data_IF_992357378310
#
_entry.id   IF_992357378310
#
_cell.length_a   1.000
_cell.length_b   1.000
_cell.length_c   1.000
_cell.angle_alpha   90.00
_cell.angle_beta   90.00
_cell.angle_gamma   90.00
#
_symmetry.space_group_name_H-M   'P 1'
#
loop_
_entity.id
_entity.type
_entity.pdbx_description
1 polymer ?
#
# COMPACT_ATOMS: atom_id res chain seq x y z
N UNK A 1 -13.88 3.84 -13.70
CA UNK A 1 -13.47 2.43 -13.65
C UNK A 1 -12.13 2.16 -14.20
N UNK A 2 -11.64 1.80 -13.47
CA UNK A 2 -9.66 1.88 -13.08
C UNK A 2 -9.56 0.45 -13.78
N UNK A 3 -10.22 -0.13 -13.68
CA UNK A 3 -10.08 -2.03 -14.55
C UNK A 3 -10.78 -1.46 -15.62
N UNK A 4 -10.92 -0.71 -16.55
CA UNK A 4 -11.33 -0.39 -17.85
C UNK A 4 -10.17 0.88 -18.26
N UNK A 5 -9.58 1.68 -17.40
CA UNK A 5 -8.22 1.86 -17.86
C UNK A 5 -7.08 0.77 -17.54
N UNK A 6 -6.76 0.04 -17.35
CA UNK A 6 -5.63 -0.71 -17.43
C UNK A 6 -5.74 -1.39 -18.88
N UNK A 7 -7.12 -2.07 -18.90
CA UNK A 7 -7.47 -2.68 -20.23
C UNK A 7 -7.22 -1.99 -21.44
N UNK A 8 -7.79 -0.78 -21.83
CA UNK A 8 -7.37 0.70 -22.65
C UNK A 8 -5.62 0.40 -22.62
N UNK A 9 -4.95 0.65 -22.21
CA UNK A 9 -3.77 1.14 -21.66
C UNK A 9 -2.70 -0.32 -22.19
N UNK A 10 -3.39 -1.72 -21.75
CA UNK A 10 -2.51 -2.70 -22.42
C UNK A 10 -2.71 -2.45 -23.91
N UNK A 11 -3.92 -2.06 -24.27
CA UNK A 11 -4.58 -2.26 -25.89
C UNK A 11 -3.54 -1.42 -26.76
N UNK A 12 -3.71 -0.46 -26.01
CA UNK A 12 -2.71 0.30 -26.74
C UNK A 12 -1.30 0.73 -27.04
N UNK A 13 -0.80 -0.19 -25.62
CA UNK A 13 0.39 -0.78 -25.50
C UNK A 13 1.06 -1.26 -26.80
N UNK A 14 0.37 -2.32 -26.61
CA UNK A 14 -0.20 -3.59 -27.84
C UNK A 14 0.20 -3.45 -29.22
N UNK A 15 -0.83 -2.30 -29.11
CA UNK A 15 -0.80 -1.48 -30.69
C UNK A 15 0.45 -0.56 -31.06
N UNK A 16 1.08 -0.18 -30.11
CA UNK A 16 2.18 0.41 -30.18
C UNK A 16 3.59 -0.43 -30.19
N UNK A 17 3.79 -1.47 -29.91
CA UNK A 17 4.54 -2.81 -30.36
C UNK A 17 4.41 -3.13 -31.72
N UNK A 18 3.54 -2.84 -32.30
CA UNK A 18 3.36 -3.18 -33.68
C UNK A 18 3.73 -2.04 -34.87
N UNK A 19 3.92 -0.74 -34.48
CA UNK A 19 4.77 0.03 -34.88
C UNK A 19 5.97 0.50 -34.64
N UNK A 20 6.94 -0.48 -33.67
CA UNK A 20 8.19 -0.25 -33.51
C UNK A 20 8.95 -0.66 -34.85
N UNK A 21 10.17 0.13 -34.48
CA UNK A 21 11.06 0.67 -36.33
C UNK A 21 12.24 -0.68 -35.72
N UNK A 22 12.73 -0.35 -34.57
CA UNK A 22 13.95 -1.70 -34.06
C UNK A 22 13.19 -2.92 -33.31
N UNK A 23 14.28 -3.39 -32.68
CA UNK A 23 14.25 -4.46 -31.65
C UNK A 23 14.05 -4.01 -30.31
N UNK A 24 15.07 -2.85 -30.44
CA UNK A 24 15.38 -2.55 -28.74
C UNK A 24 13.95 -1.50 -28.48
N UNK A 25 13.15 -1.08 -29.40
CA UNK A 25 11.79 -0.17 -29.47
C UNK A 25 10.97 -1.08 -29.04
N UNK A 26 10.71 -2.36 -29.82
CA UNK A 26 9.69 -3.00 -29.61
C UNK A 26 9.88 -3.86 -27.92
N UNK A 27 11.26 -3.90 -27.39
CA UNK A 27 11.17 -4.72 -26.06
C UNK A 27 10.88 -3.72 -24.77
N UNK A 28 11.61 -2.32 -25.38
CA UNK A 28 10.69 -1.64 -23.93
C UNK A 28 9.49 -0.61 -24.25
N UNK A 29 8.71 -1.20 -25.22
CA UNK A 29 7.18 -1.31 -25.37
C UNK A 29 6.70 -2.65 -24.87
N UNK A 30 7.27 -3.44 -24.89
CA UNK A 30 6.73 -4.68 -24.00
C UNK A 30 6.85 -4.94 -22.43
N UNK A 31 7.98 -4.10 -22.06
CA UNK A 31 8.48 -4.10 -20.76
C UNK A 31 7.38 -2.85 -20.37
N UNK A 32 7.08 -1.66 -20.72
CA UNK A 32 6.14 -0.84 -20.41
C UNK A 32 5.07 -1.84 -20.19
N UNK A 33 4.54 -2.46 -20.95
CA UNK A 33 3.06 -3.31 -21.11
C UNK A 33 3.17 -4.31 -19.60
N UNK A 34 4.66 -4.31 -19.83
CA UNK A 34 4.33 -5.77 -18.61
C UNK A 34 4.12 -4.81 -17.04
N UNK A 35 5.27 -3.71 -17.16
CA UNK A 35 4.60 -2.92 -15.94
C UNK A 35 2.75 -2.76 -15.68
N UNK A 36 2.44 -1.97 -16.70
CA UNK A 36 0.78 -2.01 -16.99
C UNK A 36 0.03 -3.22 -16.41
N UNK A 37 0.24 -3.94 -17.01
CA UNK A 37 -0.47 -5.74 -16.99
C UNK A 37 -0.31 -5.94 -15.09
N UNK A 38 1.15 -5.98 -14.56
CA UNK A 38 1.60 -5.97 -13.37
C UNK A 38 0.58 -5.12 -12.30
N UNK A 39 0.61 -3.77 -12.79
CA UNK A 39 -0.16 -3.00 -11.99
C UNK A 39 -1.94 -3.42 -11.96
N UNK A 40 -1.82 -3.82 -13.00
CA UNK A 40 -3.71 -4.06 -13.16
C UNK A 40 -3.79 -5.24 -12.76
N UNK A 41 -3.41 -6.11 -12.45
CA UNK A 41 -3.38 -7.45 -11.86
C UNK A 41 -3.40 -7.30 -9.89
N UNK A 42 -2.25 -6.44 -9.97
CA UNK A 42 -2.40 -5.48 -8.17
C UNK A 42 -3.77 -4.98 -7.80
N UNK A 43 -4.09 -3.89 -8.81
CA UNK A 43 -5.19 -3.49 -8.68
C UNK A 43 -6.24 -4.34 -8.27
N UNK A 44 -6.66 -5.31 -9.51
CA UNK A 44 -7.65 -6.34 -9.03
C UNK A 44 -7.21 -6.91 -7.94
N UNK A 45 -6.56 -7.84 -7.02
CA UNK A 45 -6.06 -8.10 -6.21
C UNK A 45 -6.32 -7.56 -4.94
N UNK A 46 -6.23 -5.78 -4.85
CA UNK A 46 -6.60 -4.95 -4.38
C UNK A 46 -7.80 -4.47 -3.86
N UNK A 47 -8.71 -4.67 -5.44
CA UNK A 47 -10.08 -4.82 -5.04
C UNK A 47 -10.73 -6.01 -5.23
N UNK A 48 -10.43 -6.92 -4.89
CA UNK A 48 -10.98 -8.47 -4.79
C UNK A 48 -10.54 -8.43 -3.24
N UNK A 49 -9.85 -8.20 -2.14
CA UNK A 49 -9.38 -7.84 -1.11
C UNK A 49 -10.04 -6.81 -0.63
N UNK A 50 -10.99 -5.83 -1.41
CA UNK A 50 -11.15 -4.68 -1.07
C UNK A 50 -12.94 -5.13 -0.15
N UNK A 51 -13.47 -6.37 -0.65
CA UNK A 51 -14.66 -6.66 0.36
C UNK A 51 -13.66 -6.81 1.79
N UNK A 52 -14.62 -5.53 2.89
CA UNK A 52 -14.31 -5.79 4.50
C UNK A 52 -13.39 -7.36 4.29
N UNK A 53 -12.34 -7.67 5.61
CA UNK A 53 -12.16 -8.89 5.11
C UNK A 53 -13.10 -9.38 7.06
N UNK A 54 -13.71 -10.53 6.75
CA UNK A 54 -14.33 -10.98 7.76
C UNK A 54 -13.93 -10.75 9.34
N UNK A 55 -12.86 -10.58 8.99
CA UNK A 55 -12.15 -10.60 10.70
C UNK A 55 -12.31 -9.13 11.02
N UNK A 56 -12.94 -7.96 10.27
CA UNK A 56 -12.65 -6.68 10.38
C UNK A 56 -13.80 -6.58 10.84
N UNK A 57 -15.40 -7.01 10.32
CA UNK A 57 -16.69 -6.86 10.69
C UNK A 57 -16.80 -8.19 11.84
N UNK A 58 -16.30 -8.73 12.22
CA UNK A 58 -16.67 -9.76 13.15
C UNK A 58 -15.97 -9.59 14.09
N UNK A 59 -15.02 -9.14 14.38
CA UNK A 59 -14.05 -9.07 15.51
C UNK A 59 -13.21 -7.87 15.61
N UNK A 60 -13.05 -6.85 15.22
CA UNK A 60 -13.15 -5.21 15.24
C UNK A 60 -11.23 -5.34 14.69
N UNK A 61 -10.69 -4.16 14.47
CA UNK A 61 -9.75 -3.66 13.82
C UNK A 61 -8.45 -4.24 14.30
N UNK A 62 -8.53 -4.29 15.73
CA UNK A 62 -7.08 -4.69 16.49
C UNK A 62 -6.50 -6.11 15.90
N UNK A 63 -7.62 -7.02 16.12
CA UNK A 63 -7.46 -8.37 15.56
C UNK A 63 -7.21 -8.50 13.92
N UNK A 64 -7.69 -7.56 13.17
CA UNK A 64 -7.37 -7.44 11.81
C UNK A 64 -5.98 -7.21 11.30
N UNK A 65 -5.76 -6.11 12.30
CA UNK A 65 -4.24 -5.82 11.85
C UNK A 65 -3.13 -6.89 12.59
N UNK A 66 -3.64 -7.37 13.66
CA UNK A 66 -2.66 -8.93 14.77
C UNK A 66 -2.59 -9.33 13.32
N UNK A 67 -3.63 -9.93 12.60
CA UNK A 67 -3.59 -10.87 11.38
C UNK A 67 -2.85 -10.88 10.20
N UNK A 68 -2.64 -9.65 9.33
CA UNK A 68 -2.44 -9.19 8.97
C UNK A 68 -0.80 -8.75 8.98
N UNK A 69 -0.37 -8.38 10.11
CA UNK A 69 0.71 -8.43 10.54
C UNK A 69 1.73 -10.02 10.67
N UNK A 70 1.23 -10.72 11.04
CA UNK A 70 1.41 -12.27 11.21
C UNK A 70 1.51 -12.70 10.30
N UNK A 71 0.38 -12.56 9.33
CA UNK A 71 0.56 -12.89 7.66
C UNK A 71 1.29 -12.86 7.21
N UNK A 72 2.26 -11.35 7.03
CA UNK A 72 3.14 -10.83 6.50
C UNK A 72 4.08 -11.03 7.01
N UNK A 73 4.75 -11.44 8.71
CA UNK A 73 5.92 -12.15 8.91
C UNK A 73 6.06 -13.44 8.48
N UNK A 74 4.91 -14.18 8.39
CA UNK A 74 4.96 -15.92 7.89
C UNK A 74 5.51 -15.96 6.65
N UNK A 75 5.16 -15.05 5.53
CA UNK A 75 5.08 -14.85 4.19
C UNK A 75 6.32 -14.17 4.11
N UNK A 76 7.23 -13.17 4.95
CA UNK A 76 8.58 -12.84 4.10
C UNK A 76 9.45 -12.87 5.05
N UNK A 77 9.19 -12.87 6.71
CA UNK A 77 10.05 -13.56 7.42
C UNK A 77 10.35 -11.91 7.89
N UNK A 78 10.12 -10.91 7.80
CA UNK A 78 10.09 -9.58 8.27
C UNK A 78 9.72 -9.32 9.63
N UNK A 79 10.13 -8.58 10.91
CA UNK A 79 9.97 -8.37 12.07
C UNK A 79 8.96 -7.45 12.14
N UNK A 80 8.04 -7.56 12.55
CA UNK A 80 6.90 -6.77 12.48
C UNK A 80 6.65 -6.83 14.19
N UNK A 81 7.11 -5.51 14.83
CA UNK A 81 6.51 -4.77 16.30
C UNK A 81 5.36 -4.35 15.69
N UNK A 82 4.50 -4.18 17.23
CA UNK A 82 3.20 -3.83 17.18
C UNK A 82 2.60 -3.26 18.38
N UNK A 83 2.12 -2.07 18.51
CA UNK A 83 1.53 -1.32 19.49
C UNK A 83 0.51 -1.04 19.37
N UNK A 84 -0.94 -1.73 19.90
CA UNK A 84 -2.25 -1.21 19.22
C UNK A 84 -3.03 -0.84 20.66
N UNK A 85 -2.74 0.94 20.97
CA UNK A 85 -3.42 1.03 22.30
C UNK A 85 -4.59 1.58 21.49
N UNK A 86 -5.74 1.17 20.83
CA UNK A 86 -7.28 1.30 20.68
C UNK A 86 -8.21 0.71 21.43
N UNK A 87 -7.79 -0.64 22.37
CA UNK A 87 -8.61 -1.02 22.98
C UNK A 87 -9.81 -2.26 21.83
N UNK A 88 -10.84 -2.32 22.98
CA UNK A 88 -12.07 -2.85 22.07
C UNK A 88 -12.65 -2.03 21.57
N UNK A 89 -12.03 -0.51 21.11
CA UNK A 89 -13.03 0.74 20.13
C UNK A 89 -13.01 0.25 19.07
N UNK A 90 -14.64 0.16 18.58
CA UNK A 90 -15.03 0.47 17.67
C UNK A 90 -15.36 1.89 16.81
N UNK A 91 -14.80 1.63 15.79
CA UNK A 91 -15.11 2.98 14.84
C UNK A 91 -16.31 3.48 14.02
N UNK A 92 -16.22 4.39 13.45
CA UNK A 92 -17.39 4.02 11.59
C UNK A 92 -16.79 3.29 10.83
N UNK A 93 -16.87 2.15 10.03
CA UNK A 93 -16.96 1.23 9.09
C UNK A 93 -16.05 2.03 7.91
N UNK A 94 -16.04 3.09 7.90
CA UNK A 94 -15.16 3.55 6.59
C UNK A 94 -13.87 4.13 7.62
N UNK A 95 -14.15 4.53 8.63
CA UNK A 95 -12.69 4.27 9.36
C UNK A 95 -11.93 3.18 9.76
N UNK A 96 -12.28 2.20 9.90
CA UNK A 96 -11.68 1.00 10.05
C UNK A 96 -11.73 0.10 9.31
N UNK A 97 -11.89 0.35 8.03
CA UNK A 97 -11.53 -0.47 6.84
C UNK A 97 -10.41 0.71 5.92
N UNK A 98 -10.54 2.10 6.31
CA UNK A 98 -9.28 2.84 5.79
C UNK A 98 -8.19 2.83 6.65
N UNK A 99 -7.87 2.39 7.99
CA UNK A 99 -6.85 2.22 8.28
C UNK A 99 -6.27 0.82 8.27
N UNK A 100 -7.39 -0.11 8.36
CA UNK A 100 -6.78 -1.54 7.83
C UNK A 100 -6.13 -1.65 6.70
N UNK A 101 -6.87 -0.81 5.50
CA UNK A 101 -5.77 -0.78 4.39
C UNK A 101 -4.82 0.24 4.39
N UNK A 102 -4.51 0.78 5.02
CA UNK A 102 -3.56 2.04 5.40
C UNK A 102 -2.43 1.03 5.87
N UNK A 103 -2.56 0.32 7.39
CA UNK A 103 -2.06 -0.56 7.49
C UNK A 103 -1.16 -1.85 6.14
N UNK A 104 -2.14 -2.23 6.37
CA UNK A 104 -1.68 -3.55 4.70
C UNK A 104 -0.60 -2.69 3.63
N UNK A 105 -1.21 -1.79 2.99
CA UNK A 105 -0.21 -1.25 1.95
C UNK A 105 0.97 -0.16 2.91
N UNK A 106 1.14 -0.23 3.73
CA UNK A 106 2.09 0.27 4.54
C UNK A 106 3.22 -0.76 5.28
N UNK A 107 2.42 -1.76 5.38
CA UNK A 107 3.21 -3.24 5.54
C UNK A 107 3.91 -3.82 4.35
N UNK A 108 2.59 -3.72 3.00
CA UNK A 108 3.54 -3.95 1.87
C UNK A 108 4.43 -3.53 1.36
N UNK A 109 4.63 -2.11 1.47
CA UNK A 109 5.86 -1.34 0.75
C UNK A 109 6.99 -1.43 1.81
N UNK A 110 6.98 -1.35 2.79
CA UNK A 110 8.18 -1.44 3.72
C UNK A 110 8.20 -3.51 3.32
N UNK A 111 7.87 -3.97 3.18
CA UNK A 111 7.87 -5.44 2.37
C UNK A 111 9.20 -5.43 1.28
N UNK A 112 8.12 -4.75 0.39
CA UNK A 112 8.45 -4.81 -1.10
C UNK A 112 9.70 -3.94 -1.54
N UNK A 113 9.37 -2.78 -0.97
CA UNK A 113 10.16 -1.77 -1.34
C UNK A 113 11.41 -0.80 -0.51
N UNK A 114 11.34 -1.26 0.79
CA UNK A 114 12.41 -0.66 2.07
C UNK A 114 13.40 -1.24 2.03
N UNK A 115 13.48 -2.57 1.51
CA UNK A 115 14.78 -3.32 1.98
C UNK A 115 14.65 -3.67 3.79
N UNK A 116 13.96 -2.83 4.78
CA UNK A 116 13.49 -3.31 5.69
C UNK A 116 14.05 -4.81 6.10
N UNK A 117 14.60 -4.63 7.39
CA UNK A 117 14.73 -6.08 8.37
C UNK A 117 13.45 -6.32 8.98
N UNK A 118 13.09 -5.14 10.07
CA UNK A 118 11.97 -4.57 10.70
C UNK A 118 10.93 -3.14 10.48
N UNK A 119 9.88 -3.48 10.82
CA UNK A 119 8.68 -2.79 11.19
C UNK A 119 8.09 -2.42 12.33
N UNK A 120 7.84 -1.13 12.72
CA UNK A 120 6.83 -1.13 13.63
C UNK A 120 5.44 -0.40 13.40
N UNK A 121 4.67 -0.89 13.75
CA UNK A 121 3.18 0.01 13.68
C UNK A 121 2.50 -0.21 15.15
N UNK A 122 2.29 1.17 14.93
CA UNK A 122 1.65 2.01 16.05
C UNK A 122 0.18 2.29 15.84
N UNK A 123 -1.01 1.96 17.07
CA UNK A 123 -2.06 2.72 16.41
C UNK A 123 -2.23 3.04 18.06
N UNK A 124 -2.88 4.49 18.05
CA UNK A 124 -3.43 5.14 19.60
C UNK A 124 -4.61 5.77 18.83
N UNK A 125 -5.66 5.97 20.14
CA UNK A 125 -6.94 6.26 20.07
C UNK A 125 -6.91 7.19 20.98
N UNK A 126 -6.64 8.82 20.64
CA UNK A 126 -7.44 10.15 21.84
C UNK A 126 -8.53 10.75 21.62
N UNK A 127 -8.80 11.22 22.29
CA UNK A 127 -9.96 12.47 21.84
C UNK A 127 -10.94 11.82 21.47
N UNK A 128 -10.70 11.87 20.02
CA UNK A 128 -11.36 11.50 18.63
C UNK A 128 -10.89 11.41 17.49
N UNK A 129 -9.13 11.27 17.73
CA UNK A 129 -8.43 11.11 16.50
C UNK A 129 -7.95 9.87 17.05
N UNK A 130 -8.30 8.74 15.97
CA UNK A 130 -7.33 7.45 15.50
C UNK A 130 -5.76 7.72 15.10
N UNK A 131 -4.63 7.79 15.56
CA UNK A 131 -3.78 8.00 14.95
C UNK A 131 -2.80 6.68 14.60
N UNK A 132 -2.15 6.19 13.49
CA UNK A 132 -1.89 5.52 12.52
C UNK A 132 -0.51 5.76 12.45
N UNK A 133 1.04 5.39 12.93
CA UNK A 133 2.44 5.35 12.56
C UNK A 133 2.72 3.87 12.05
N UNK A 134 3.70 4.19 11.01
CA UNK A 134 4.32 2.65 10.49
C UNK A 134 5.42 2.81 10.39
N UNK A 135 6.56 2.70 11.01
CA UNK A 135 8.04 3.01 10.87
C UNK A 135 8.45 1.67 10.43
N UNK A 136 9.74 1.75 9.21
CA UNK A 136 10.61 0.34 9.40
C UNK A 136 11.90 0.94 8.88
N UNK A 137 12.97 0.17 9.09
CA UNK A 137 14.12 0.74 9.01
C UNK A 137 15.15 0.76 7.73
N UNK A 138 14.58 0.69 6.76
CA UNK A 138 14.79 0.19 5.54
C UNK A 138 15.41 1.56 5.06
N UNK A 139 15.89 2.02 3.41
CA UNK A 139 16.49 2.87 3.22
C UNK A 139 15.72 4.17 3.09
N UNK A 140 14.18 4.24 3.34
CA UNK A 140 13.28 5.28 3.22
C UNK A 140 13.15 5.76 1.69
N UNK A 141 12.54 6.72 2.00
CA UNK A 141 11.84 7.18 -0.15
C UNK A 141 12.86 7.93 -0.27
N UNK A 142 13.16 7.22 -1.84
CA UNK A 142 14.27 8.24 -2.61
C UNK A 142 13.42 9.14 -3.35
N UNK A 143 14.02 10.17 -2.78
CA UNK A 143 13.18 11.54 -3.21
C UNK A 143 13.23 11.90 -4.88
N UNK A 144 14.94 11.42 -5.20
CA UNK A 144 15.60 11.41 -5.87
C UNK A 144 15.23 11.01 -7.62
N UNK A 145 14.27 9.92 -7.07
CA UNK A 145 13.93 9.51 -8.36
C UNK A 145 12.35 10.07 -9.02
N UNK A 146 12.63 10.52 -10.44
CA UNK A 146 11.23 10.89 -10.96
C UNK A 146 10.36 10.19 -11.37
N UNK A 147 10.03 8.99 -10.99
CA UNK A 147 9.02 8.32 -10.55
C UNK A 147 7.96 8.57 -9.85
N UNK A 148 6.67 9.06 -10.49
CA UNK A 148 5.60 9.21 -9.59
C UNK A 148 5.55 8.38 -7.93
N UNK A 149 4.95 9.67 -7.06
CA UNK A 149 5.04 8.31 -5.84
C UNK A 149 4.15 7.41 -6.34
N UNK A 150 4.39 6.35 -6.06
CA UNK A 150 3.82 5.05 -6.10
C UNK A 150 2.39 4.67 -5.64
N UNK A 151 1.34 4.52 -6.66
CA UNK A 151 0.01 4.65 -6.88
C UNK A 151 -0.25 3.98 -5.40
N UNK A 152 0.58 3.30 -4.66
CA UNK A 152 -0.01 3.17 -2.93
C UNK A 152 0.07 4.30 -1.84
N UNK A 153 0.95 5.19 -2.32
CA UNK A 153 1.38 6.34 -1.37
C UNK A 153 -0.19 7.55 -1.66
N UNK A 154 0.23 7.57 -2.71
CA UNK A 154 -1.35 8.17 -3.47
C UNK A 154 -2.97 7.77 -3.07
N UNK A 155 -2.99 6.99 -3.08
CA UNK A 155 -4.49 5.81 -2.37
C UNK A 155 -4.13 6.02 -1.10
N UNK A 156 -2.87 5.77 -0.24
CA UNK A 156 -3.38 5.79 1.38
C UNK A 156 -3.60 7.82 1.86
N UNK A 157 -3.11 8.78 1.14
CA UNK A 157 -3.30 10.15 0.76
C UNK A 157 -4.11 10.11 0.76
N UNK A 158 -5.37 9.58 -0.47
CA UNK A 158 -6.49 9.82 -1.06
C UNK A 158 -7.40 9.63 0.16
N UNK A 159 -7.43 8.41 0.69
CA UNK A 159 -8.33 7.42 2.17
C UNK A 159 -8.33 8.42 3.16
N UNK A 160 -7.18 8.64 4.31
CA UNK A 160 -7.01 10.18 4.93
C UNK A 160 -7.54 11.61 4.59
N UNK A 161 -7.67 11.93 3.13
CA UNK A 161 -8.64 12.73 2.87
C UNK A 161 -9.62 12.99 2.81
N UNK A 162 -10.34 11.53 2.14
CA UNK A 162 -12.04 11.05 2.28
C UNK A 162 -12.65 11.13 3.53
N UNK A 163 -12.08 10.81 4.59
CA UNK A 163 -12.10 11.12 6.23
C UNK A 163 -12.04 12.16 6.97
N UNK A 164 -11.28 13.15 6.60
CA UNK A 164 -11.17 14.69 6.83
C UNK A 164 -9.72 14.45 8.07
N UNK A 165 -8.91 13.21 7.21
CA UNK A 165 -7.85 13.19 8.27
C UNK A 165 -6.46 14.15 7.39
N UNK A 166 -5.13 13.39 8.02
CA UNK A 166 -3.82 13.97 7.42
C UNK A 166 -3.03 12.67 7.33
N UNK A 167 -2.63 13.24 6.16
CA UNK A 167 -0.95 11.92 6.01
C UNK A 167 -0.03 12.50 5.93
N UNK A 168 1.24 12.00 6.10
CA UNK A 168 2.16 12.40 6.64
C UNK A 168 3.45 11.05 6.32
N UNK A 169 4.56 11.53 5.53
CA UNK A 169 5.61 10.50 5.40
C UNK A 169 7.45 11.23 5.44
N UNK A 170 7.65 10.92 6.26
CA UNK A 170 9.15 11.09 6.94
C UNK A 170 10.12 9.93 6.98
N UNK A 171 11.19 10.55 6.05
CA UNK A 171 12.65 9.92 6.17
C UNK A 171 13.53 10.57 7.46
N UNK A 172 13.34 9.61 8.12
CA UNK A 172 14.42 10.77 9.18
C UNK A 172 16.00 10.23 8.65
N UNK A 173 16.51 11.57 9.07
CA UNK A 173 17.65 12.33 8.61
C UNK A 173 18.91 11.29 9.31
N UNK A 174 19.22 10.00 8.81
CA UNK A 174 20.35 9.71 9.68
C UNK A 174 21.46 10.64 9.56
N UNK A 175 21.76 10.77 10.58
CA UNK A 175 22.81 12.03 11.61
C UNK A 175 24.41 11.75 11.21
N UNK A 176 24.73 12.63 10.17
CA UNK A 176 26.23 11.98 9.74
C UNK A 176 26.83 12.65 11.16
#
# INVERSE_FOLDING_TARGET
DELGQFQTAVLLGLRSVSSATSLEQARERVDAIHEIAVAAIESTRRMARGLSPSVLSDFGLTQAIERVCEDLTTATGLNITRDLQIGPARFASAVEIATYRIVQEGLTNAAKHSGASAVHVQLSHAASTLQITIADNGSGINHTRTAPAGLGLIGMRERMVMLGGSFTITTPRIGG
#
